data_IF_699409982914
#
_entry.id   IF_699409982914
#
_cell.length_a   1.000
_cell.length_b   1.000
_cell.length_c   1.000
_cell.angle_alpha   90.00
_cell.angle_beta   90.00
_cell.angle_gamma   90.00
#
_symmetry.space_group_name_H-M   'P 1'
#
loop_
_entity.id
_entity.type
_entity.pdbx_description
1 polymer ?
#
# COMPACT_ATOMS: atom_id res chain seq x y z
N UNK A 1 35.87 -6.41 -7.74
CA UNK A 1 35.41 -5.26 -8.04
C UNK A 1 33.63 -5.05 -7.94
N UNK A 2 33.61 -4.43 -7.16
CA UNK A 2 32.16 -4.82 -6.92
C UNK A 2 31.42 -3.64 -7.83
N UNK A 3 30.69 -4.01 -8.56
CA UNK A 3 29.59 -3.77 -9.95
C UNK A 3 28.73 -2.56 -8.52
N UNK A 4 29.02 -1.50 -8.91
CA UNK A 4 28.42 0.21 -8.62
C UNK A 4 27.13 -0.04 -9.40
N UNK A 5 26.40 -0.54 -8.53
CA UNK A 5 25.10 -0.45 -9.23
C UNK A 5 24.54 0.91 -9.20
N UNK A 6 23.95 1.50 -10.74
CA UNK A 6 23.77 2.82 -10.82
C UNK A 6 22.67 3.35 -9.54
N UNK A 7 23.08 4.26 -9.19
CA UNK A 7 22.22 4.81 -8.42
C UNK A 7 20.82 5.50 -8.97
N UNK A 8 19.57 4.20 -8.66
CA UNK A 8 18.61 4.76 -9.59
C UNK A 8 18.05 6.07 -8.98
N UNK A 9 17.54 7.15 -9.74
CA UNK A 9 17.47 8.46 -9.33
C UNK A 9 16.13 8.00 -8.69
N UNK A 10 15.67 7.88 -7.05
CA UNK A 10 14.93 7.39 -6.61
C UNK A 10 13.91 8.78 -6.92
N UNK A 11 13.24 8.69 -7.63
CA UNK A 11 12.30 9.33 -8.05
C UNK A 11 10.63 9.06 -7.23
N UNK A 12 10.40 10.16 -5.97
CA UNK A 12 9.44 10.19 -5.08
C UNK A 12 8.50 9.89 -6.28
N UNK A 13 7.53 8.71 -5.77
CA UNK A 13 6.03 8.62 -6.78
C UNK A 13 5.82 9.90 -6.73
N UNK A 14 4.67 9.83 -7.71
CA UNK A 14 3.65 11.40 -8.10
C UNK A 14 2.80 11.10 -7.26
N UNK A 15 1.99 11.67 -6.68
CA UNK A 15 0.93 11.38 -5.40
C UNK A 15 -0.67 11.21 -6.06
N UNK A 16 -0.53 11.26 -6.96
CA UNK A 16 -1.74 11.06 -7.99
C UNK A 16 -1.23 9.64 -8.40
N UNK A 17 -0.28 9.08 -8.90
CA UNK A 17 -0.25 7.75 -9.39
C UNK A 17 -0.55 7.13 -7.51
N UNK A 18 0.14 7.52 -6.48
CA UNK A 18 -0.44 6.35 -5.46
C UNK A 18 -1.53 6.82 -4.99
N UNK A 19 -2.44 7.58 -4.88
CA UNK A 19 -4.07 7.43 -5.11
C UNK A 19 -4.64 6.68 -6.03
N UNK A 20 -4.41 6.96 -7.42
CA UNK A 20 -4.63 5.72 -8.10
C UNK A 20 -4.85 4.36 -7.65
N UNK A 21 -3.19 4.24 -8.16
CA UNK A 21 -3.28 2.92 -7.04
C UNK A 21 -3.69 2.25 -5.53
N UNK A 22 -4.09 3.06 -4.77
CA UNK A 22 -4.96 2.89 -3.43
C UNK A 22 -6.34 2.64 -4.20
N UNK A 23 -6.72 3.42 -4.94
CA UNK A 23 -8.26 3.50 -5.58
C UNK A 23 -8.09 2.00 -6.31
N UNK A 24 -7.56 1.58 -6.76
CA UNK A 24 -7.52 0.24 -7.41
C UNK A 24 -7.43 -1.02 -6.58
N UNK A 25 -6.65 -1.02 -5.53
CA UNK A 25 -6.78 -1.36 -4.40
C UNK A 25 -8.31 -1.75 -3.46
N UNK A 26 -8.83 -0.81 -3.32
CA UNK A 26 -10.03 -0.18 -2.65
C UNK A 26 -11.29 -0.82 -3.23
N UNK A 27 -11.05 -0.89 -4.66
CA UNK A 27 -11.96 -1.74 -5.35
C UNK A 27 -11.95 -3.29 -5.09
N UNK A 28 -10.75 -3.76 -5.21
CA UNK A 28 -10.68 -4.86 -4.83
C UNK A 28 -11.00 -5.41 -3.46
N UNK A 29 -10.85 -4.87 -2.32
CA UNK A 29 -11.13 -4.75 -1.12
C UNK A 29 -12.48 -4.73 -1.19
N UNK A 30 -13.03 -3.71 -1.42
CA UNK A 30 -14.81 -3.76 -1.26
C UNK A 30 -15.33 -4.75 -2.50
N UNK A 31 -15.11 -5.35 -3.43
CA UNK A 31 -15.31 -6.35 -4.03
C UNK A 31 -15.45 -7.52 -3.44
N UNK A 32 -14.06 -7.70 -2.83
CA UNK A 32 -14.12 -9.29 -1.58
C UNK A 32 -15.35 -8.92 -0.29
N UNK A 33 -15.44 -7.75 -0.26
CA UNK A 33 -16.18 -7.85 1.45
C UNK A 33 -17.84 -7.89 0.53
N UNK A 34 -18.16 -7.93 -0.51
CA UNK A 34 -19.50 -8.47 -0.91
C UNK A 34 -20.15 -9.82 -0.49
N UNK A 35 -18.88 -10.65 -0.49
CA UNK A 35 -19.14 -11.63 0.19
C UNK A 35 -18.54 -11.55 1.72
N UNK A 36 -20.00 -11.78 2.52
CA UNK A 36 -20.28 -11.45 4.09
C UNK A 36 -19.24 -12.63 4.90
N UNK A 37 -18.07 -11.93 6.19
CA UNK A 37 -17.46 -12.45 6.63
C UNK A 37 -16.12 -13.06 5.96
N UNK A 38 -16.22 -14.05 5.30
CA UNK A 38 -14.89 -14.58 4.27
C UNK A 38 -14.37 -13.33 3.46
N UNK A 39 -15.26 -13.16 2.66
CA UNK A 39 -14.80 -12.24 1.92
C UNK A 39 -13.97 -10.61 2.59
N UNK A 40 -14.61 -10.42 3.64
CA UNK A 40 -14.18 -9.39 4.84
C UNK A 40 -12.84 -9.73 5.48
N UNK A 41 -12.34 -11.26 5.87
CA UNK A 41 -11.13 -11.93 6.50
C UNK A 41 -10.43 -11.88 5.17
N UNK A 42 -9.98 -12.24 4.01
CA UNK A 42 -9.60 -12.02 2.51
C UNK A 42 -9.38 -10.36 2.28
N UNK A 43 -10.17 -9.75 2.65
CA UNK A 43 -10.05 -8.19 1.93
C UNK A 43 -8.82 -7.47 3.22
N UNK A 44 -9.23 -7.99 4.52
CA UNK A 44 -8.29 -7.48 5.65
C UNK A 44 -7.36 -8.29 5.73
N UNK A 45 -7.47 -9.35 5.35
CA UNK A 45 -5.61 -9.97 5.11
C UNK A 45 -4.73 -9.59 3.62
N UNK A 46 -5.83 -9.02 2.87
CA UNK A 46 -4.76 -8.27 1.67
C UNK A 46 -4.27 -6.90 1.48
N UNK A 47 -5.31 -6.07 2.36
CA UNK A 47 -4.99 -4.88 3.04
C UNK A 47 -3.59 -4.30 3.86
N UNK A 48 -3.40 -5.99 4.57
CA UNK A 48 -2.29 -5.78 6.22
C UNK A 48 -0.88 -6.31 5.06
N UNK A 49 -1.39 -7.50 3.88
CA UNK A 49 -0.07 -8.16 3.52
C UNK A 49 0.57 -7.53 2.00
N UNK A 50 -0.44 -6.97 1.26
CA UNK A 50 -0.74 -6.50 0.04
C UNK A 50 0.48 -6.34 -0.95
N UNK A 51 1.67 -5.51 -0.18
CA UNK A 51 2.91 -5.44 -0.27
C UNK A 51 4.21 -6.48 -0.12
N UNK A 52 3.65 -7.67 1.16
CA UNK A 52 4.93 -8.05 1.59
C UNK A 52 4.76 -9.38 0.49
N UNK A 53 3.75 -9.95 0.13
CA UNK A 53 3.85 -11.04 -1.39
C UNK A 53 4.75 -11.25 -2.12
N UNK A 54 5.30 -12.12 -2.12
CA UNK A 54 6.91 -12.37 -3.23
C UNK A 54 6.08 -13.06 -4.44
N UNK A 55 4.50 -13.56 -4.40
CA UNK A 55 4.11 -14.05 -5.75
C UNK A 55 4.55 -13.71 -6.41
N UNK A 56 5.12 -14.42 -7.73
CA UNK A 56 5.69 -14.09 -9.16
C UNK A 56 5.18 -12.91 -9.96
N UNK A 57 3.92 -12.20 -9.61
CA UNK A 57 2.96 -10.94 -10.10
C UNK A 57 3.22 -10.19 -9.15
N UNK A 58 3.02 -10.36 -8.19
CA UNK A 58 2.89 -9.22 -7.33
C UNK A 58 4.60 -8.39 -6.85
N UNK A 59 5.48 -9.72 -6.24
CA UNK A 59 7.31 -8.96 -6.17
C UNK A 59 7.32 -7.86 -5.28
N UNK A 60 6.57 -8.10 -4.19
CA UNK A 60 6.29 -7.19 -2.93
C UNK A 60 5.84 -5.63 -3.16
N UNK A 61 4.41 -6.05 -3.46
CA UNK A 61 3.85 -5.11 -3.66
C UNK A 61 2.37 -5.25 -4.07
N UNK A 62 1.42 -4.67 -3.72
CA UNK A 62 0.01 -4.61 -4.31
C UNK A 62 -0.20 -4.31 -5.93
N UNK A 63 -2.31 -4.86 -5.99
CA UNK A 63 -1.77 -5.18 -7.56
C UNK A 63 -1.89 -3.82 -8.25
N UNK A 64 -2.80 -2.53 -7.40
CA UNK A 64 -2.92 -1.55 -7.68
C UNK A 64 -1.35 -0.67 -7.96
N UNK A 65 -0.71 -1.11 -7.22
CA UNK A 65 0.71 -0.12 -7.17
C UNK A 65 1.71 -1.26 -8.39
N UNK A 66 1.65 -2.35 -8.50
CA UNK A 66 2.00 -2.75 -10.24
C UNK A 66 1.12 -2.23 -11.07
N UNK A 67 0.16 -2.11 -10.86
CA UNK A 67 -0.70 -1.21 -12.35
C UNK A 67 0.12 0.22 -12.60
N UNK A 68 0.31 1.35 -11.18
CA UNK A 68 0.63 2.08 -11.61
C UNK A 68 1.75 2.28 -11.24
N UNK A 69 2.96 1.15 -11.68
CA UNK A 69 4.34 1.43 -11.35
C UNK A 69 5.05 1.83 -10.56
N UNK A 70 4.61 1.94 -9.11
CA UNK A 70 5.07 1.77 -7.80
C UNK A 70 5.77 0.76 -7.16
N UNK A 71 6.88 0.94 -6.36
CA UNK A 71 7.42 0.03 -5.16
C UNK A 71 7.56 0.53 -4.08
N UNK A 72 7.01 -0.21 -2.64
CA UNK A 72 7.93 0.36 -1.85
C UNK A 72 8.95 -0.57 -1.31
N UNK A 73 9.75 0.62 -0.63
CA UNK A 73 10.87 -0.12 -0.44
C UNK A 73 11.60 0.52 0.64
N UNK A 74 12.20 -0.12 1.50
CA UNK A 74 13.33 -0.32 2.66
C UNK A 74 13.86 1.40 2.47
N UNK A 75 13.81 2.02 3.21
CA UNK A 75 14.45 3.67 2.77
C UNK A 75 16.04 3.46 3.30
N UNK A 76 16.17 2.29 3.86
CA UNK A 76 17.95 2.37 4.02
C UNK A 76 18.68 1.32 3.45
N UNK A 77 17.78 0.58 2.57
CA UNK A 77 18.55 -0.80 1.74
C UNK A 77 17.58 -0.79 0.27
N UNK A 78 16.75 -0.29 0.36
CA UNK A 78 15.57 -0.27 -1.01
C UNK A 78 15.37 -1.53 -1.50
N UNK A 79 15.70 -2.53 -0.17
CA UNK A 79 14.58 -3.86 -0.02
C UNK A 79 13.48 -3.80 -0.28
N UNK A 80 13.14 -4.76 -1.46
CA UNK A 80 11.50 -5.14 -1.18
C UNK A 80 10.57 -5.52 -0.18
N UNK A 81 9.91 -4.91 0.26
CA UNK A 81 8.90 -5.48 1.33
C UNK A 81 8.28 -6.45 1.81
N UNK A 82 8.71 -7.33 2.49
CA UNK A 82 8.20 -8.55 3.71
C UNK A 82 7.03 -7.79 4.30
N UNK A 83 6.71 -9.14 4.16
CA UNK A 83 5.01 -9.37 5.21
C UNK A 83 5.21 -8.57 6.37
N UNK A 84 6.42 -8.80 7.25
CA UNK A 84 6.16 -7.72 8.40
C UNK A 84 6.06 -6.47 8.34
N UNK A 85 6.91 -5.99 7.12
CA UNK A 85 7.31 -4.88 6.82
C UNK A 85 5.72 -4.24 6.14
N UNK A 86 5.38 -5.10 5.46
CA UNK A 86 3.54 -4.65 4.60
C UNK A 86 2.75 -4.46 6.05
N UNK A 87 2.88 -5.62 7.07
CA UNK A 87 2.01 -5.75 7.74
C UNK A 87 2.54 -4.23 8.90
N UNK A 88 3.78 -3.88 9.70
CA UNK A 88 3.61 -2.35 10.15
C UNK A 88 3.30 -1.45 9.38
N UNK A 89 3.44 -1.43 8.09
CA UNK A 89 3.33 -0.17 7.19
C UNK A 89 1.48 -0.23 6.84
N UNK A 90 0.77 -1.11 6.97
CA UNK A 90 -0.44 -0.99 6.41
C UNK A 90 -1.34 -1.59 7.39
N UNK A 91 -1.26 -1.85 8.79
CA UNK A 91 -2.27 -2.19 9.94
C UNK A 91 -3.00 -1.31 10.44
N UNK A 92 -2.75 0.35 10.61
CA UNK A 92 -3.84 1.46 10.37
C UNK A 92 -4.83 1.35 9.74
N UNK A 93 -4.59 1.25 8.37
CA UNK A 93 -5.37 1.67 7.23
C UNK A 93 -6.62 0.08 6.89
N UNK A 94 -5.74 -0.93 8.15
CA UNK A 94 -6.96 -2.37 7.90
C UNK A 94 -7.50 -1.88 8.76
N UNK A 95 -7.42 -0.84 10.10
CA UNK A 95 -8.53 -1.45 11.10
C UNK A 95 -10.31 -1.50 10.70
N UNK A 96 -10.49 -0.26 9.85
CA UNK A 96 -11.70 -0.16 9.14
C UNK A 96 -12.37 -1.50 8.19
N UNK A 97 -11.37 -1.99 7.70
CA UNK A 97 -11.60 -3.52 6.80
C UNK A 97 -12.27 -4.56 7.94
N UNK A 98 -11.06 -4.62 8.87
CA UNK A 98 -11.57 -5.46 10.00
C UNK A 98 -13.15 -5.28 10.90
N UNK A 99 -13.12 -3.99 10.98
CA UNK A 99 -14.40 -4.20 11.35
C UNK A 99 -15.33 -4.31 10.42
N UNK A 100 -15.31 -3.89 9.57
CA UNK A 100 -16.25 -4.20 7.95
C UNK A 100 -16.39 -5.94 8.44
N UNK A 101 -15.49 -6.84 8.37
CA UNK A 101 -16.18 -8.12 8.69
C UNK A 101 -17.32 -8.22 9.40
N UNK A 102 -18.34 -7.67 10.30
CA UNK A 102 -19.34 -7.76 10.73
C UNK A 102 -20.41 -6.89 10.00
N UNK A 103 -20.97 -8.02 9.36
CA UNK A 103 -22.79 -7.50 8.18
C UNK A 103 -22.65 -6.60 8.91
N UNK A 104 -23.64 -5.67 8.47
CA UNK A 104 -24.96 -3.81 8.57
C UNK A 104 -23.73 -3.12 9.53
N UNK A 105 -23.53 -3.48 10.74
CA UNK A 105 -22.97 -2.79 11.86
C UNK A 105 -21.51 -2.26 11.42
N UNK A 106 -20.79 -3.58 11.17
CA UNK A 106 -18.92 -3.00 11.12
C UNK A 106 -19.04 -2.65 9.77
N UNK A 107 -20.20 -2.57 8.55
CA UNK A 107 -19.68 -2.29 7.49
C UNK A 107 -19.91 -0.55 7.71
N UNK A 108 -20.84 0.18 8.26
CA UNK A 108 -21.44 1.45 8.68
C UNK A 108 -19.89 2.07 9.37
N UNK A 109 -19.71 1.23 10.43
CA UNK A 109 -18.46 2.04 11.39
C UNK A 109 -17.42 1.67 10.79
N UNK A 110 -17.15 0.53 10.10
CA UNK A 110 -15.75 0.08 9.64
C UNK A 110 -15.59 1.18 8.01
N UNK A 111 -16.70 1.78 7.34
CA UNK A 111 -16.68 1.93 6.49
C UNK A 111 -16.12 3.74 6.75
N UNK A 112 -16.98 4.16 7.49
CA UNK A 112 -16.52 6.25 8.28
C UNK A 112 -15.02 5.51 8.91
N UNK A 113 -14.80 4.53 9.26
CA UNK A 113 -13.36 4.30 10.27
C UNK A 113 -12.35 4.57 9.19
N UNK A 114 -12.78 3.37 7.65
CA UNK A 114 -11.82 3.28 6.62
C UNK A 114 -12.11 5.03 5.80
N UNK A 115 -12.63 5.36 6.04
CA UNK A 115 -12.80 6.87 5.10
C UNK A 115 -11.99 7.64 5.80
N UNK A 116 -12.04 7.97 7.22
CA UNK A 116 -11.18 8.59 7.94
C UNK A 116 -9.82 8.43 7.86
N UNK A 117 -9.24 7.60 8.31
CA UNK A 117 -8.07 6.65 8.32
C UNK A 117 -7.13 7.73 6.88
N UNK A 118 -8.25 6.95 5.63
CA UNK A 118 -7.22 7.21 4.37
C UNK A 118 -7.51 9.02 4.17
N UNK A 119 -8.59 9.71 4.71
CA UNK A 119 -8.17 11.30 4.49
C UNK A 119 -6.72 11.63 5.10
N UNK A 120 -7.25 11.30 6.15
CA UNK A 120 -5.39 11.36 7.06
C UNK A 120 -4.32 10.50 6.91
N UNK A 121 -4.05 9.91 6.38
CA UNK A 121 -3.02 9.42 5.32
C UNK A 121 -2.46 10.10 4.44
N UNK A 122 -3.56 10.53 3.42
CA UNK A 122 -3.95 10.89 2.06
C UNK A 122 -3.26 12.72 2.29
N UNK A 123 -3.80 12.87 3.22
CA UNK A 123 -3.38 14.61 4.02
C UNK A 123 -1.71 14.58 4.41
N UNK A 124 -1.20 13.36 5.07
CA UNK A 124 0.14 13.05 5.51
C UNK A 124 1.24 13.08 4.08
N UNK A 125 0.42 12.05 2.77
CA UNK A 125 1.03 11.79 1.93
C UNK A 125 1.51 13.44 1.50
N UNK A 126 0.74 14.27 0.84
CA UNK A 126 0.12 15.26 0.31
C UNK A 126 1.11 16.60 1.14
N UNK A 127 1.47 16.49 2.25
CA UNK A 127 1.31 17.68 2.96
C UNK A 127 3.62 17.02 3.52
N UNK A 128 3.98 15.87 3.22
CA UNK A 128 5.38 15.13 3.71
C UNK A 128 6.02 15.94 2.12
N UNK A 129 7.45 16.57 2.77
CA UNK A 129 8.31 16.50 1.69
C UNK A 129 8.73 15.42 1.04
N UNK A 130 8.90 14.13 2.26
CA UNK A 130 9.11 12.66 1.32
C UNK A 130 8.25 11.92 0.92
N UNK A 131 6.56 12.38 0.90
CA UNK A 131 5.49 11.79 0.69
C UNK A 131 5.39 10.41 1.64
N UNK A 132 5.74 10.41 2.51
CA UNK A 132 5.48 9.38 3.77
C UNK A 132 4.02 9.72 4.60
N UNK A 133 3.40 8.81 4.53
CA UNK A 133 2.42 8.62 5.55
C UNK A 133 2.91 8.06 7.03
N UNK A 134 2.04 7.92 8.17
CA UNK A 134 2.33 7.19 9.05
C UNK A 134 2.92 5.63 9.14
N UNK A 135 1.87 4.90 7.85
CA UNK A 135 2.46 3.68 8.02
C UNK A 135 3.69 3.57 7.62
N UNK A 136 3.87 4.65 6.24
CA UNK A 136 5.65 4.09 5.70
C UNK A 136 6.78 4.68 6.55
N UNK A 137 6.28 5.63 7.64
CA UNK A 137 7.30 6.52 8.97
C UNK A 137 7.35 4.72 9.71
N UNK A 138 6.62 4.42 10.18
CA UNK A 138 6.54 3.33 11.04
C UNK A 138 7.26 2.27 10.23
N UNK A 139 6.90 1.92 9.12
CA UNK A 139 7.60 0.86 8.69
C UNK A 139 9.15 0.96 8.13
N UNK A 140 9.71 1.97 8.37
CA UNK A 140 10.81 2.98 7.58
C UNK A 140 10.77 2.75 6.14
N UNK A 141 9.58 3.04 5.35
CA UNK A 141 9.73 2.83 4.47
C UNK A 141 8.94 3.91 2.90
N UNK A 142 9.69 3.92 1.98
CA UNK A 142 9.00 4.38 0.90
C UNK A 142 8.32 4.42 -0.48
N UNK A 143 7.46 4.96 -1.31
CA UNK A 143 7.51 4.46 -2.54
C UNK A 143 7.80 5.07 -3.50
N UNK A 144 8.50 4.54 -4.61
CA UNK A 144 9.31 4.78 -5.21
C UNK A 144 8.39 4.52 -6.55
N UNK A 145 8.83 5.49 -7.76
CA UNK A 145 8.45 5.33 -9.13
C UNK A 145 9.45 4.29 -9.73
N UNK A 146 8.53 3.25 -10.70
CA UNK A 146 9.48 2.30 -11.70
C UNK A 146 10.06 2.90 -12.61
N UNK A 147 11.69 3.26 -13.52
CA UNK A 147 12.01 3.96 -14.28
C UNK A 147 11.42 3.37 -15.30
N UNK A 148 11.42 3.49 -16.91
CA UNK A 148 11.52 2.42 -18.09
C UNK A 148 12.63 2.26 -18.03
N UNK A 149 13.48 1.09 -17.84
CA UNK A 149 14.20 0.70 -19.03
C UNK A 149 14.21 1.01 -20.68
N UNK A 150 14.41 1.52 -21.14
CA UNK A 150 14.30 2.66 -22.94
C UNK A 150 13.95 3.52 -23.22
N UNK A 151 14.13 4.87 -22.27
CA UNK A 151 13.87 5.81 -23.05
C UNK A 151 14.79 6.88 -22.39
N UNK A 152 16.19 7.13 -23.03
CA UNK A 152 16.65 8.42 -24.07
C UNK A 152 16.01 8.60 -25.06
#
# INVERSE_FOLDING_TARGET
>A
MAEERPESQVTKADPLKRFLAFLIDAVIVFVLTLIPIIGGLIGAAYMVFRDGFEFTFMKGRSLGKKAMRLKPVLTEDQRVCDLPTSFKRNWILAIGTVIAIIPVIGWALGGVITLLAYLVEGILVLSSPDGKRIGDNLANTVVIEEVREGQE
#
